data_IF_888620380652
#
_entry.id   IF_888620380652
#
_cell.length_a   1.000
_cell.length_b   1.000
_cell.length_c   1.000
_cell.angle_alpha   90.00
_cell.angle_beta   90.00
_cell.angle_gamma   90.00
#
_symmetry.space_group_name_H-M   'P 1'
#
loop_
_entity.id
_entity.type
_entity.pdbx_description
1 polymer ?
#
# COMPACT_ATOMS: atom_id res chain seq x y z
N UNK A 1 12.59 -58.93 -19.96
CA UNK A 1 13.86 -57.71 -19.58
C UNK A 1 14.59 -57.52 -21.14
N UNK A 2 14.12 -56.45 -21.41
CA UNK A 2 14.27 -55.61 -22.55
C UNK A 2 15.83 -54.97 -23.02
N UNK A 3 16.37 -55.31 -23.52
CA UNK A 3 17.56 -55.08 -24.00
C UNK A 3 18.46 -53.70 -24.06
N UNK A 4 19.30 -53.50 -24.03
CA UNK A 4 19.57 -51.89 -23.33
C UNK A 4 19.64 -51.12 -25.24
N UNK A 5 19.91 -52.18 -26.03
CA UNK A 5 20.03 -51.62 -26.97
C UNK A 5 18.64 -51.33 -28.11
N UNK A 6 17.94 -52.22 -27.52
CA UNK A 6 16.21 -51.78 -28.07
C UNK A 6 15.51 -50.43 -27.41
N UNK A 7 16.11 -49.80 -26.53
CA UNK A 7 15.99 -48.43 -25.96
C UNK A 7 15.56 -47.31 -26.57
N UNK A 8 17.26 -47.41 -27.58
CA UNK A 8 17.43 -46.17 -28.62
C UNK A 8 16.78 -46.15 -29.42
N UNK A 9 16.26 -47.36 -30.30
CA UNK A 9 15.49 -47.49 -31.55
C UNK A 9 14.06 -47.21 -31.19
N UNK A 10 13.55 -46.88 -29.93
CA UNK A 10 12.52 -46.43 -29.79
C UNK A 10 12.02 -44.94 -29.91
N UNK A 11 13.28 -44.13 -29.39
CA UNK A 11 12.96 -42.76 -29.38
C UNK A 11 13.50 -41.95 -30.41
N UNK A 12 14.29 -42.75 -31.55
CA UNK A 12 14.84 -42.06 -32.91
C UNK A 12 13.23 -41.84 -33.67
N UNK A 13 12.21 -42.75 -33.60
CA UNK A 13 11.05 -42.13 -34.68
C UNK A 13 10.18 -42.07 -34.26
N UNK A 14 10.35 -40.83 -33.27
CA UNK A 14 9.20 -40.06 -33.17
C UNK A 14 9.27 -38.71 -33.97
N UNK A 15 9.81 -38.72 -35.50
CA UNK A 15 9.46 -37.49 -36.46
C UNK A 15 7.84 -37.59 -36.35
N UNK A 16 7.07 -36.44 -35.67
CA UNK A 16 5.80 -36.13 -35.85
C UNK A 16 5.98 -34.43 -36.61
N UNK A 17 5.08 -34.05 -37.70
CA UNK A 17 5.55 -33.51 -38.73
C UNK A 17 5.28 -32.03 -38.67
N UNK A 18 6.05 -30.80 -39.39
CA UNK A 18 6.09 -29.74 -39.86
C UNK A 18 4.49 -29.88 -40.22
N UNK A 19 2.87 -29.53 -39.56
CA UNK A 19 2.11 -29.67 -40.28
C UNK A 19 1.58 -27.80 -40.20
N UNK A 20 1.73 -27.31 -41.73
CA UNK A 20 1.19 -25.53 -41.76
C UNK A 20 0.11 -26.17 -42.03
N UNK A 21 -1.42 -26.04 -40.70
CA UNK A 21 -2.28 -25.63 -41.34
C UNK A 21 -2.87 -24.71 -40.27
N UNK A 22 -3.53 -23.76 -41.31
CA UNK A 22 -4.56 -22.57 -40.74
C UNK A 22 -5.90 -22.90 -40.30
N UNK A 23 -5.99 -22.60 -38.78
CA UNK A 23 -7.10 -22.80 -38.23
C UNK A 23 -7.57 -21.61 -37.50
N UNK A 24 -8.10 -20.94 -37.92
CA UNK A 24 -8.42 -19.20 -37.55
C UNK A 24 -9.40 -20.19 -36.23
N UNK A 25 -9.43 -19.71 -34.79
CA UNK A 25 -10.85 -19.92 -34.01
C UNK A 25 -10.34 -18.11 -33.43
N UNK A 26 -11.37 -17.51 -34.18
CA UNK A 26 -12.01 -16.40 -33.61
C UNK A 26 -12.42 -16.19 -32.64
N UNK A 27 -11.92 -15.90 -31.69
CA UNK A 27 -12.98 -15.58 -30.66
C UNK A 27 -13.61 -14.18 -30.56
N UNK A 28 -14.59 -14.07 -30.98
CA UNK A 28 -15.59 -12.25 -31.25
C UNK A 28 -15.56 -12.31 -30.32
N UNK A 29 -14.80 -11.09 -29.10
CA UNK A 29 -15.48 -10.22 -28.30
C UNK A 29 -15.54 -9.04 -29.17
N UNK A 30 -16.38 -8.98 -29.56
CA UNK A 30 -17.01 -8.00 -30.24
C UNK A 30 -17.72 -6.27 -29.45
N UNK A 31 -16.16 -5.91 -28.32
CA UNK A 31 -16.18 -4.92 -28.07
C UNK A 31 -16.07 -3.88 -29.71
N UNK A 32 -16.94 -2.97 -29.36
CA UNK A 32 -17.34 -1.59 -30.42
C UNK A 32 -16.36 -0.66 -30.23
N UNK A 33 -14.84 -0.72 -31.03
CA UNK A 33 -13.74 0.03 -31.31
C UNK A 33 -14.31 1.40 -31.83
N UNK A 34 -14.43 2.44 -31.25
CA UNK A 34 -14.86 3.24 -31.50
C UNK A 34 -13.08 4.07 -32.31
N UNK A 35 -13.00 4.35 -33.41
CA UNK A 35 -12.08 4.91 -34.08
C UNK A 35 -11.99 6.46 -33.92
N UNK A 36 -11.34 6.90 -33.34
CA UNK A 36 -11.79 8.58 -33.35
C UNK A 36 -12.03 9.55 -32.07
N UNK A 37 -11.22 9.26 -31.04
CA UNK A 37 -10.87 10.26 -30.26
C UNK A 37 -10.57 11.50 -30.71
N UNK A 38 -10.55 12.36 -31.20
CA UNK A 38 -9.99 13.61 -31.39
C UNK A 38 -9.64 14.69 -30.93
N UNK A 39 -8.07 15.38 -30.97
CA UNK A 39 -8.41 16.26 -29.62
C UNK A 39 -8.90 17.10 -29.30
N UNK A 40 -9.73 16.85 -27.97
CA UNK A 40 -10.51 18.31 -27.44
C UNK A 40 -10.10 19.32 -27.36
N UNK A 41 -10.51 19.85 -28.16
CA UNK A 41 -10.21 21.70 -28.47
C UNK A 41 -10.85 22.02 -27.04
N UNK A 42 -9.80 23.49 -26.11
CA UNK A 42 -10.80 23.94 -25.20
C UNK A 42 -11.42 24.90 -25.81
N UNK A 43 -12.99 25.53 -25.69
CA UNK A 43 -13.22 26.31 -25.63
C UNK A 43 -12.12 27.84 -25.42
N UNK A 44 -12.68 28.89 -26.75
CA UNK A 44 -11.78 30.10 -26.27
C UNK A 44 -12.76 31.19 -25.28
N UNK A 45 -11.34 31.67 -23.83
CA UNK A 45 -12.36 31.92 -23.25
C UNK A 45 -12.54 33.32 -23.63
N UNK A 46 -14.27 33.35 -22.96
CA UNK A 46 -14.47 35.28 -23.27
C UNK A 46 -13.70 36.23 -22.55
N UNK A 47 -13.48 37.11 -23.33
CA UNK A 47 -12.49 38.36 -23.41
C UNK A 47 -13.98 39.21 -22.54
N UNK A 48 -13.43 40.03 -21.17
CA UNK A 48 -14.41 40.65 -20.72
C UNK A 48 -13.55 41.84 -20.58
N UNK A 49 -13.51 43.01 -21.44
CA UNK A 49 -12.89 44.38 -20.82
C UNK A 49 -13.61 44.85 -19.94
N UNK A 50 -13.06 45.71 -18.77
CA UNK A 50 -13.76 47.13 -18.19
C UNK A 50 -13.21 46.58 -16.17
N UNK A 51 -11.87 48.11 -16.59
CA UNK A 51 -11.62 49.30 -15.77
C UNK A 51 -11.59 48.88 -13.98
N UNK A 52 -10.30 49.31 -13.80
CA UNK A 52 -9.70 49.47 -12.40
C UNK A 52 -10.03 50.84 -11.71
N UNK A 53 -10.37 50.71 -10.61
CA UNK A 53 -9.72 50.55 -9.20
C UNK A 53 -10.12 50.92 -8.16
N UNK A 54 -9.44 50.96 -7.04
CA UNK A 54 -9.24 52.11 -5.59
C UNK A 54 -9.94 51.67 -4.18
N UNK A 55 -8.21 52.00 -3.50
CA UNK A 55 -8.28 51.75 -2.32
C UNK A 55 -8.68 50.85 -1.46
N UNK A 56 -7.07 50.22 -0.42
CA UNK A 56 -7.15 50.59 1.27
C UNK A 56 -6.69 51.86 1.73
N UNK A 57 -6.72 51.98 2.87
CA UNK A 57 -5.88 51.23 4.20
C UNK A 57 -6.87 51.69 5.41
N UNK A 58 -6.34 51.10 6.57
CA UNK A 58 -5.40 51.23 7.29
C UNK A 58 -6.02 50.85 8.97
N UNK A 59 -6.06 50.62 9.93
CA UNK A 59 -5.40 50.58 11.47
C UNK A 59 -6.01 49.66 12.41
N UNK A 60 -5.96 49.05 13.19
CA UNK A 60 -4.69 49.41 14.23
C UNK A 60 -4.63 48.31 15.59
N UNK A 61 -3.68 47.74 16.13
CA UNK A 61 -3.80 46.83 17.10
C UNK A 61 -2.95 48.13 18.73
N UNK A 62 -3.28 47.75 19.29
CA UNK A 62 -2.60 47.31 20.19
C UNK A 62 -3.36 46.07 22.25
N UNK A 63 -2.68 45.42 22.21
CA UNK A 63 -2.03 45.14 23.76
C UNK A 63 -3.06 44.26 24.58
N UNK A 64 -2.32 43.11 25.29
CA UNK A 64 -1.91 42.46 26.17
C UNK A 64 -2.29 42.78 27.80
N UNK A 65 -2.80 42.20 28.72
CA UNK A 65 -1.26 41.66 29.94
C UNK A 65 -2.10 40.16 30.13
N UNK A 66 -0.67 39.26 30.08
CA UNK A 66 0.24 38.92 31.35
C UNK A 66 -0.67 38.53 32.62
N UNK A 67 -0.69 37.28 32.98
CA UNK A 67 -0.18 37.08 34.54
C UNK A 67 -0.46 35.43 34.57
N UNK A 68 0.69 34.71 35.28
CA UNK A 68 1.31 33.74 35.51
C UNK A 68 0.55 32.32 36.28
N UNK A 69 0.69 30.99 36.11
CA UNK A 69 1.37 30.14 37.21
C UNK A 69 0.56 29.51 37.70
N UNK A 70 0.61 28.08 37.01
CA UNK A 70 0.82 26.65 37.97
C UNK A 70 0.90 25.53 37.52
N UNK A 71 1.40 24.97 37.29
CA UNK A 71 1.51 23.05 37.58
C UNK A 71 1.93 22.38 38.42
N UNK A 72 2.13 21.25 39.23
CA UNK A 72 0.68 20.88 38.80
C UNK A 72 -0.16 19.01 40.08
N UNK A 73 -1.14 18.54 39.80
CA UNK A 73 -1.17 17.63 40.83
C UNK A 73 -1.15 16.10 39.95
N UNK A 74 -0.62 15.26 40.27
CA UNK A 74 -1.31 13.36 40.03
C UNK A 74 -1.96 13.43 41.19
N UNK A 75 -2.78 12.51 40.79
CA UNK A 75 -3.62 11.35 41.91
C UNK A 75 -3.57 9.74 41.11
N UNK A 76 -3.31 9.01 41.26
CA UNK A 76 -3.46 7.97 40.49
C UNK A 76 -5.01 7.07 41.10
N UNK A 77 -5.28 6.16 39.83
CA UNK A 77 -5.69 4.74 40.48
C UNK A 77 -7.37 4.62 39.59
N UNK A 78 -6.95 3.61 38.68
CA UNK A 78 -7.91 2.56 38.30
C UNK A 78 -7.38 1.48 37.36
N UNK A 79 -6.87 0.68 37.10
CA UNK A 79 -6.89 -0.40 35.87
C UNK A 79 -7.53 -1.05 35.28
N UNK A 80 -8.39 -0.35 34.47
CA UNK A 80 -8.79 -1.06 33.56
C UNK A 80 -8.66 -1.72 32.28
N UNK A 81 -8.38 -2.87 31.52
CA UNK A 81 -7.63 -3.30 30.26
C UNK A 81 -7.73 -2.49 29.67
N UNK A 82 -6.89 -1.60 29.01
CA UNK A 82 -6.88 -0.72 27.98
C UNK A 82 -7.15 -1.60 26.64
N UNK A 83 -8.38 -1.21 25.95
CA UNK A 83 -8.90 -1.28 24.57
C UNK A 83 -7.84 -0.64 24.38
N UNK A 84 -7.17 -1.10 23.06
CA UNK A 84 -6.03 -0.27 22.30
C UNK A 84 -6.49 0.85 21.89
N UNK A 85 -5.54 1.68 22.48
CA UNK A 85 -5.85 3.52 23.18
C UNK A 85 -6.55 3.98 21.34
N UNK A 86 -7.81 4.51 21.16
CA UNK A 86 -7.72 4.61 19.89
C UNK A 86 -7.19 5.65 19.55
N UNK A 87 -6.98 5.48 18.50
CA UNK A 87 -5.78 6.79 17.69
C UNK A 87 -6.37 7.81 17.45
N UNK A 88 -6.05 8.55 18.39
CA UNK A 88 -6.83 9.91 18.23
C UNK A 88 -6.33 10.98 17.07
N UNK A 89 -7.35 11.55 16.19
CA UNK A 89 -7.19 12.47 15.50
C UNK A 89 -6.24 13.78 15.90
N UNK A 90 -5.39 14.05 15.10
CA UNK A 90 -4.24 15.63 15.82
C UNK A 90 -5.19 16.49 15.61
N UNK A 91 -6.60 16.56 14.96
CA UNK A 91 -7.37 17.55 14.68
C UNK A 91 -8.34 17.60 15.04
N UNK A 92 -9.29 18.50 16.43
CA UNK A 92 -10.20 18.41 16.80
C UNK A 92 -11.50 18.49 16.07
N UNK A 93 -12.60 18.03 16.26
CA UNK A 93 -13.92 18.33 15.39
C UNK A 93 -14.17 19.66 15.64
N UNK A 94 -14.70 20.28 14.39
CA UNK A 94 -14.96 21.85 14.41
C UNK A 94 -13.94 22.98 13.88
N UNK A 95 -12.48 22.08 13.49
CA UNK A 95 -11.81 23.19 13.21
C UNK A 95 -11.70 22.96 11.75
N UNK A 96 -11.56 24.34 11.12
CA UNK A 96 -11.54 24.38 9.34
C UNK A 96 -10.53 23.79 8.86
N UNK A 97 -10.82 23.42 7.91
CA UNK A 97 -9.50 22.94 6.95
C UNK A 97 -8.77 23.63 6.02
N UNK A 98 -7.92 24.04 5.67
CA UNK A 98 -7.46 25.03 4.94
C UNK A 98 -7.07 23.90 3.80
N UNK A 99 -7.18 24.99 2.56
CA UNK A 99 -6.66 24.48 1.22
C UNK A 99 -7.19 23.26 0.36
N UNK A 100 -8.36 22.98 0.82
CA UNK A 100 -9.54 21.98 0.50
C UNK A 100 -10.79 22.81 -0.69
N UNK A 101 -11.17 24.46 -0.53
CA UNK A 101 -11.74 24.52 -1.73
C UNK A 101 -11.38 25.81 -2.25
N UNK A 102 -10.86 24.64 -3.58
CA UNK A 102 -10.16 25.34 -4.76
C UNK A 102 -11.28 26.25 -5.50
N UNK A 103 -12.55 25.80 -5.00
CA UNK A 103 -13.21 26.87 -6.19
C UNK A 103 -13.97 28.54 -4.74
N UNK A 104 -14.16 29.05 -5.87
CA UNK A 104 -14.38 30.54 -5.39
C UNK A 104 -15.61 30.65 -4.52
N UNK A 105 -16.45 29.70 -4.44
CA UNK A 105 -17.87 29.97 -3.56
C UNK A 105 -18.50 28.90 -2.29
N UNK A 106 -16.71 28.35 -2.56
CA UNK A 106 -17.40 27.39 -1.36
C UNK A 106 -17.57 27.35 -0.11
N UNK A 107 -18.39 27.02 0.49
CA UNK A 107 -18.31 27.28 2.18
C UNK A 107 -17.04 26.60 3.02
N UNK A 108 -16.35 27.36 3.94
CA UNK A 108 -15.29 26.90 5.03
C UNK A 108 -15.42 24.82 5.31
N UNK A 109 -14.82 24.10 5.24
CA UNK A 109 -15.19 22.93 5.56
C UNK A 109 -14.32 22.51 6.62
N UNK A 110 -15.50 22.56 7.33
CA UNK A 110 -15.01 22.04 8.97
C UNK A 110 -14.67 20.54 9.12
N UNK A 111 -13.78 20.24 10.04
CA UNK A 111 -13.54 18.57 10.89
C UNK A 111 -14.60 18.73 11.36
N UNK A 112 -14.94 17.03 11.17
CA UNK A 112 -16.22 16.59 11.68
C UNK A 112 -15.43 15.50 13.07
N UNK A 113 -16.16 15.30 14.01
CA UNK A 113 -15.48 14.72 15.28
C UNK A 113 -15.28 12.97 14.80
N UNK A 114 -14.24 13.04 15.11
CA UNK A 114 -13.54 11.42 14.80
C UNK A 114 -14.79 9.97 14.93
N UNK A 115 -15.66 10.45 15.58
CA UNK A 115 -16.06 8.89 15.16
C UNK A 115 -17.36 9.06 13.87
N UNK A 116 -17.69 10.45 13.57
CA UNK A 116 -18.47 10.23 12.05
C UNK A 116 -17.68 10.01 11.07
N UNK A 117 -16.20 9.95 11.28
CA UNK A 117 -15.66 9.28 10.50
C UNK A 117 -15.51 7.59 10.12
N UNK A 118 -15.53 6.79 8.79
CA UNK A 118 -15.47 5.86 8.98
C UNK A 118 -14.11 4.89 9.48
N UNK A 119 -14.62 3.79 10.22
CA UNK A 119 -12.99 3.14 10.77
C UNK A 119 -12.12 2.81 9.86
N UNK A 120 -12.08 2.68 8.36
CA UNK A 120 -11.25 2.53 7.63
C UNK A 120 -9.64 3.37 7.36
N UNK A 121 -10.41 4.63 7.73
CA UNK A 121 -9.69 6.28 7.90
C UNK A 121 -8.40 5.87 9.28
N UNK A 122 -8.95 4.93 10.37
CA UNK A 122 -8.02 4.88 11.03
C UNK A 122 -6.99 4.21 10.77
N UNK A 123 -7.01 3.07 10.04
CA UNK A 123 -6.43 1.96 9.78
C UNK A 123 -5.23 2.47 8.19
N UNK A 124 -5.53 3.93 7.73
CA UNK A 124 -4.14 3.62 6.49
C UNK A 124 -3.29 3.58 7.01
N UNK A 125 -2.64 4.25 8.15
CA UNK A 125 -1.58 4.77 8.61
C UNK A 125 -0.23 3.36 8.98
N UNK A 126 -1.33 1.84 9.22
CA UNK A 126 -0.95 0.71 9.76
C UNK A 126 0.65 0.12 8.63
N UNK A 127 -0.29 0.03 7.77
CA UNK A 127 0.49 -0.26 6.23
C UNK A 127 2.06 0.30 6.43
N UNK A 128 1.78 1.66 6.88
CA UNK A 128 3.30 2.14 6.35
C UNK A 128 3.82 2.06 7.42
N UNK A 129 3.60 1.26 9.15
CA UNK A 129 4.74 1.51 10.09
C UNK A 129 5.20 0.27 10.18
N UNK A 130 4.42 -0.75 9.06
CA UNK A 130 5.74 -2.44 8.81
C UNK A 130 6.19 -1.99 8.22
N UNK A 131 6.83 -1.25 7.28
CA UNK A 131 7.87 -0.79 6.68
C UNK A 131 9.31 -0.46 7.36
N UNK A 132 9.19 0.16 8.94
CA UNK A 132 10.02 1.77 9.31
C UNK A 132 10.47 0.93 10.60
N UNK A 133 8.97 0.08 11.70
CA UNK A 133 9.27 -0.37 12.91
C UNK A 133 9.30 -1.55 13.39
N UNK A 134 10.84 -2.07 12.94
CA UNK A 134 11.34 -3.31 13.98
C UNK A 134 12.16 -2.64 14.57
N UNK A 135 12.32 -2.02 15.54
CA UNK A 135 13.22 -1.97 16.76
C UNK A 135 14.45 -2.81 16.30
N UNK A 136 15.06 -2.39 15.51
CA UNK A 136 16.68 -2.86 14.90
C UNK A 136 17.50 -2.94 16.01
N UNK A 137 17.68 -3.65 16.98
CA UNK A 137 18.83 -3.39 17.85
C UNK A 137 20.17 -2.90 17.47
N UNK A 138 20.35 -1.92 17.54
CA UNK A 138 21.93 -1.32 17.09
C UNK A 138 23.29 -2.48 16.69
N UNK A 139 23.03 -3.57 16.12
CA UNK A 139 24.61 -4.14 15.86
C UNK A 139 25.73 -3.38 15.85
N UNK A 140 25.24 -2.80 15.19
CA UNK A 140 26.69 -1.67 15.30
C UNK A 140 27.28 -1.09 16.40
N UNK A 141 26.73 -0.33 17.31
CA UNK A 141 27.42 -0.13 18.62
C UNK A 141 27.67 -1.30 19.85
N UNK A 142 27.32 -2.84 19.00
CA UNK A 142 27.53 -3.90 20.05
C UNK A 142 29.23 -4.46 19.97
N UNK A 143 29.83 -5.01 20.40
CA UNK A 143 31.08 -5.46 20.52
C UNK A 143 31.11 -6.69 19.82
N UNK A 144 32.43 -7.36 19.39
CA UNK A 144 32.06 -8.16 17.82
C UNK A 144 31.78 -9.52 18.70
N UNK A 145 32.18 -9.55 20.13
CA UNK A 145 31.96 -10.84 21.10
C UNK A 145 30.19 -10.80 21.45
N UNK A 146 29.64 -9.88 21.71
CA UNK A 146 28.19 -9.94 21.83
C UNK A 146 27.74 -10.10 20.56
N UNK A 147 27.88 -9.75 19.53
CA UNK A 147 27.33 -9.75 18.46
C UNK A 147 27.54 -11.41 17.81
N UNK A 148 28.40 -11.98 18.17
CA UNK A 148 28.94 -13.64 17.78
C UNK A 148 27.85 -14.37 18.93
N UNK A 149 27.30 -13.88 20.34
CA UNK A 149 26.36 -14.23 21.22
C UNK A 149 24.82 -14.21 20.77
N UNK A 150 24.51 -13.02 19.74
CA UNK A 150 23.22 -12.26 19.42
C UNK A 150 22.66 -13.22 17.99
N UNK A 151 23.47 -13.60 17.16
CA UNK A 151 23.70 -13.83 16.31
C UNK A 151 23.58 -16.04 16.62
N UNK A 152 24.52 -16.56 17.40
CA UNK A 152 24.27 -17.53 18.07
C UNK A 152 22.38 -17.64 18.56
N UNK A 153 22.32 -16.90 19.30
CA UNK A 153 20.51 -16.73 19.46
C UNK A 153 19.53 -16.84 18.70
N UNK A 154 20.48 -16.12 17.98
CA UNK A 154 18.67 -15.43 16.75
C UNK A 154 19.12 -16.96 16.12
N UNK A 155 20.19 -17.87 15.64
CA UNK A 155 20.05 -18.97 14.79
C UNK A 155 19.04 -19.87 15.86
N UNK A 156 19.76 -19.91 16.96
CA UNK A 156 18.67 -21.33 17.58
C UNK A 156 17.23 -20.67 17.25
N UNK A 157 16.86 -19.68 17.69
CA UNK A 157 15.62 -19.29 17.47
C UNK A 157 15.18 -18.98 16.20
N UNK A 158 15.76 -19.11 15.14
CA UNK A 158 14.97 -19.55 13.76
C UNK A 158 15.08 -20.42 13.64
N UNK A 159 16.25 -21.49 13.87
CA UNK A 159 15.82 -23.23 13.65
C UNK A 159 15.21 -23.97 13.50
N UNK A 160 14.07 -23.21 14.69
CA UNK A 160 12.95 -23.84 15.35
C UNK A 160 11.61 -23.19 14.74
N UNK A 161 12.09 -21.95 13.80
CA UNK A 161 10.74 -21.27 13.23
C UNK A 161 10.55 -21.94 11.83
N UNK A 162 9.69 -22.25 11.58
CA UNK A 162 9.01 -22.91 9.96
C UNK A 162 9.04 -21.95 9.07
N UNK A 163 10.07 -22.21 7.55
CA UNK A 163 9.90 -21.09 6.55
C UNK A 163 8.57 -20.65 6.41
N UNK A 164 8.23 -19.85 6.52
CA UNK A 164 6.67 -19.09 5.76
C UNK A 164 7.65 -18.96 4.09
N UNK A 165 6.67 -19.68 3.35
CA UNK A 165 6.13 -19.32 2.11
C UNK A 165 5.36 -18.38 2.04
N UNK A 166 5.97 -17.45 0.50
CA UNK A 166 5.00 -16.39 0.57
C UNK A 166 3.67 -17.38 -0.37
N UNK A 167 2.56 -16.80 -0.71
CA UNK A 167 0.96 -17.02 -0.88
C UNK A 167 0.85 -17.46 -2.16
N UNK A 168 1.83 -16.55 -3.19
CA UNK A 168 1.54 -16.83 -4.64
C UNK A 168 2.32 -17.97 -4.87
N UNK A 169 3.44 -18.66 -4.24
CA UNK A 169 4.26 -19.88 -4.29
C UNK A 169 3.51 -21.30 -3.40
N UNK A 170 2.39 -20.65 -2.49
CA UNK A 170 1.76 -21.91 -1.97
C UNK A 170 0.93 -22.97 -3.14
N UNK A 171 1.27 -24.16 -3.03
CA UNK A 171 -0.24 -25.07 -3.91
C UNK A 171 -1.29 -25.41 -3.24
N UNK A 172 -1.62 -24.64 -2.67
CA UNK A 172 -2.67 -25.33 -1.10
C UNK A 172 -3.65 -24.67 -2.00
N UNK A 173 -4.79 -25.06 -1.89
CA UNK A 173 -6.41 -24.73 -2.37
C UNK A 173 -6.50 -23.22 -1.83
N UNK A 174 -7.15 -22.52 -2.47
CA UNK A 174 -7.27 -21.08 -2.27
C UNK A 174 -8.76 -20.79 -1.20
N UNK A 175 -9.79 -21.60 -1.05
CA UNK A 175 -10.70 -21.83 -0.70
C UNK A 175 -11.40 -22.80 -0.10
N UNK A 176 -11.56 -23.10 0.61
CA UNK A 176 -12.10 -24.29 1.35
C UNK A 176 -13.55 -24.94 0.97
N UNK A 177 -14.69 -25.73 1.13
CA UNK A 177 -15.59 -25.94 0.55
C UNK A 177 -17.01 -25.17 1.59
N UNK A 178 -16.26 -25.05 2.97
CA UNK A 178 -16.86 -24.35 3.96
C UNK A 178 -17.22 -22.94 4.31
N UNK A 179 -16.07 -22.42 3.42
CA UNK A 179 -15.91 -21.20 3.47
C UNK A 179 -16.47 -19.83 2.56
N UNK A 180 -16.69 -18.46 3.12
CA UNK A 180 -17.78 -17.90 2.94
C UNK A 180 -16.94 -16.83 0.89
N UNK A 181 -17.30 -17.46 0.54
CA UNK A 181 -17.48 -15.96 -0.72
C UNK A 181 -16.51 -14.75 -0.48
N UNK A 182 -17.07 -14.01 0.42
CA UNK A 182 -15.72 -12.67 0.96
C UNK A 182 -14.47 -13.15 1.27
N UNK A 183 -14.35 -14.18 2.13
CA UNK A 183 -13.22 -14.86 2.40
C UNK A 183 -12.31 -14.88 0.87
N UNK A 184 -13.05 -16.07 0.38
CA UNK A 184 -12.37 -15.98 -0.84
C UNK A 184 -11.97 -15.00 -1.90
N UNK A 185 -12.62 -14.10 -2.05
CA UNK A 185 -12.54 -13.04 -2.51
C UNK A 185 -10.79 -12.20 -2.17
N UNK A 186 -10.95 -11.88 -0.61
CA UNK A 186 -9.96 -11.77 0.23
C UNK A 186 -8.52 -12.52 -0.37
N UNK A 187 -8.07 -14.09 0.08
CA UNK A 187 -7.31 -14.78 -0.18
C UNK A 187 -6.90 -14.52 -1.34
N UNK A 188 -7.74 -14.56 -2.73
CA UNK A 188 -7.33 -14.09 -4.45
C UNK A 188 -6.34 -12.76 -3.96
N UNK A 189 -6.87 -11.68 -3.65
CA UNK A 189 -6.33 -10.51 -3.48
C UNK A 189 -5.57 -10.71 -2.92
N UNK A 190 -4.89 -10.83 -1.79
CA UNK A 190 -3.41 -11.29 -1.15
C UNK A 190 -2.31 -12.24 -1.81
N UNK A 191 -2.76 -13.01 -2.98
CA UNK A 191 -2.42 -13.79 -3.88
C UNK A 191 -1.68 -12.50 -5.05
N UNK A 192 -2.40 -11.68 -5.39
CA UNK A 192 -2.54 -10.66 -6.25
C UNK A 192 -1.33 -9.79 -5.54
N UNK A 193 -1.41 -9.36 -4.41
CA UNK A 193 -0.82 -8.46 -4.26
C UNK A 193 0.84 -8.56 -3.56
N UNK A 194 0.82 -10.14 -2.88
CA UNK A 194 1.98 -10.78 -2.78
C UNK A 194 3.26 -10.86 -4.16
N UNK A 195 2.31 -11.27 -5.26
CA UNK A 195 2.73 -11.94 -6.85
C UNK A 195 3.10 -10.27 -7.09
N UNK A 196 1.84 -9.49 -7.19
CA UNK A 196 2.86 -8.04 -7.67
C UNK A 196 3.96 -7.42 -7.06
N UNK A 197 3.86 -7.97 -5.55
CA UNK A 197 5.31 -7.45 -4.91
C UNK A 197 6.90 -7.52 -5.28
N UNK A 198 6.79 -9.49 -5.32
CA UNK A 198 7.58 -10.27 -6.00
C UNK A 198 7.93 -9.80 -7.24
N UNK A 199 6.85 -9.30 -8.30
CA UNK A 199 7.45 -9.19 -9.53
C UNK A 199 8.76 -7.75 -9.51
N UNK A 200 7.63 -6.56 -8.23
CA UNK A 200 8.57 -5.19 -8.62
C UNK A 200 9.86 -5.76 -7.74
N UNK A 201 9.97 -6.39 -7.12
CA UNK A 201 11.27 -6.86 -6.36
C UNK A 201 12.51 -7.29 -7.63
N UNK A 202 11.91 -8.26 -8.09
CA UNK A 202 12.95 -8.87 -9.48
C UNK A 202 12.71 -7.82 -10.62
N UNK A 203 12.05 -6.56 -10.95
CA UNK A 203 11.66 -5.49 -12.16
C UNK A 203 13.52 -4.97 -11.44
N UNK A 204 13.20 -4.48 -9.77
CA UNK A 204 13.70 -3.59 -9.08
C UNK A 204 15.67 -4.41 -9.14
N UNK A 205 15.63 -5.68 -8.67
CA UNK A 205 17.25 -6.45 -8.71
C UNK A 205 17.42 -6.26 -10.63
N UNK A 206 16.47 -6.48 -11.24
CA UNK A 206 17.06 -6.73 -12.75
C UNK A 206 17.80 -5.35 -13.51
N UNK A 207 17.01 -4.26 -12.56
CA UNK A 207 17.35 -2.96 -13.34
C UNK A 207 18.74 -2.66 -12.26
N UNK A 208 18.69 -2.90 -11.16
CA UNK A 208 20.13 -2.53 -10.64
C UNK A 208 21.33 -3.75 -11.53
N UNK A 209 21.14 -4.55 -11.61
CA UNK A 209 21.93 -5.54 -12.23
C UNK A 209 22.54 -5.53 -13.47
N UNK A 210 21.15 -5.04 -14.23
CA UNK A 210 21.69 -4.21 -15.71
C UNK A 210 22.27 -2.83 -15.29
N UNK A 211 22.18 -1.86 -14.59
CA UNK A 211 22.48 -0.92 -13.79
C UNK A 211 24.34 -0.83 -13.56
N UNK A 212 24.75 -1.74 -13.28
CA UNK A 212 26.20 -2.01 -12.93
C UNK A 212 27.11 -2.52 -13.50
#
# INVERSE_FOLDING_TARGET
MICSSCRLTLLTRLRFPQSSYSASLRYASTVPATPNAGPIQAPPSIAVDGANPTQSPGSASPSQPLSESKTPSTSAGSKESKKSAKVKSSVPGGQILRGLGYTKAQPELLAKEDHEYPDWLWTLLDDNKMATGGTKLDLSAMTKKQRARYDRQQEKLQKDVPVTIPPHEQSTDLTAPDEDAVTSLQRRHEITKSARAARRRNIRESNFLKSM
#
